data_IF_251541738614
#
_entry.id   IF_251541738614
#
_cell.length_a   1.000
_cell.length_b   1.000
_cell.length_c   1.000
_cell.angle_alpha   90.00
_cell.angle_beta   90.00
_cell.angle_gamma   90.00
#
_symmetry.space_group_name_H-M   'P 1'
#
loop_
_entity.id
_entity.type
_entity.pdbx_description
1 polymer ?
#
# COMPACT_ATOMS: atom_id res chain seq x y z
N UNK A 1 31.84 -10.94 36.09
CA UNK A 1 32.55 -10.70 34.79
C UNK A 1 32.36 -11.87 34.39
N UNK A 2 33.19 -13.19 34.51
CA UNK A 2 33.84 -14.41 34.02
C UNK A 2 32.03 -15.46 34.17
N UNK A 3 31.77 -15.34 35.44
CA UNK A 3 30.23 -15.68 35.66
C UNK A 3 29.14 -15.49 34.94
N UNK A 4 29.43 -14.25 34.34
CA UNK A 4 27.65 -13.27 33.97
C UNK A 4 28.23 -13.51 32.58
N UNK A 5 29.41 -13.81 32.08
CA UNK A 5 29.54 -14.15 30.41
C UNK A 5 28.84 -15.47 30.39
N UNK A 6 29.67 -16.74 31.52
CA UNK A 6 29.26 -17.78 31.45
C UNK A 6 27.81 -18.15 31.48
N UNK A 7 26.74 -17.33 32.65
CA UNK A 7 24.85 -17.05 32.48
C UNK A 7 24.71 -16.39 31.09
N UNK A 8 24.84 -15.15 30.71
CA UNK A 8 24.91 -15.25 29.31
C UNK A 8 24.46 -16.31 28.25
N UNK A 9 25.91 -17.00 28.35
CA UNK A 9 26.32 -18.07 27.01
C UNK A 9 25.20 -19.28 26.93
N UNK A 10 25.24 -19.93 29.00
CA UNK A 10 24.02 -20.93 29.03
C UNK A 10 22.69 -20.44 28.88
N UNK A 11 22.76 -19.16 29.08
CA UNK A 11 21.33 -18.58 28.31
C UNK A 11 21.11 -18.49 27.54
N UNK A 12 21.93 -18.35 26.21
CA UNK A 12 21.54 -18.56 24.76
C UNK A 12 21.78 -20.23 24.15
N UNK A 13 22.42 -21.19 24.69
CA UNK A 13 22.57 -22.28 24.69
C UNK A 13 20.89 -22.82 24.98
N UNK A 14 20.19 -22.07 26.13
CA UNK A 14 18.90 -22.90 26.30
C UNK A 14 17.41 -22.58 25.83
N UNK A 15 17.76 -21.25 24.64
CA UNK A 15 17.31 -20.82 23.47
C UNK A 15 16.64 -21.59 22.70
N UNK A 16 15.23 -21.28 21.96
CA UNK A 16 14.25 -21.69 21.05
C UNK A 16 14.58 -21.17 19.62
N UNK A 17 14.36 -22.07 18.36
CA UNK A 17 14.69 -20.66 17.15
C UNK A 17 13.57 -20.52 16.59
N UNK A 18 12.97 -20.10 16.20
CA UNK A 18 11.93 -19.86 15.20
C UNK A 18 12.86 -19.11 13.74
N UNK A 19 12.36 -20.17 12.81
CA UNK A 19 12.87 -19.74 11.37
C UNK A 19 11.36 -19.54 10.26
N UNK A 20 11.76 -18.38 9.77
CA UNK A 20 10.65 -18.13 8.91
C UNK A 20 11.05 -18.07 7.53
N UNK A 21 10.81 -18.42 6.51
CA UNK A 21 11.40 -18.59 5.01
C UNK A 21 10.12 -18.02 4.16
N UNK A 22 10.33 -16.84 3.44
CA UNK A 22 9.43 -16.29 2.52
C UNK A 22 10.39 -16.54 0.88
N UNK A 23 9.37 -17.37 0.56
CA UNK A 23 9.82 -17.61 -1.00
C UNK A 23 9.04 -16.60 -2.43
N UNK A 24 7.78 -16.12 -1.65
CA UNK A 24 6.76 -14.79 -2.39
C UNK A 24 7.32 -13.92 -2.58
N UNK A 25 8.10 -13.38 -3.72
CA UNK A 25 8.41 -11.51 -3.82
C UNK A 25 7.77 -10.92 -2.86
N UNK A 26 6.70 -10.64 -3.22
CA UNK A 26 6.14 -9.70 -1.69
C UNK A 26 6.42 -9.61 -0.38
N UNK A 27 6.21 -11.24 -0.20
CA UNK A 27 6.74 -11.07 1.61
C UNK A 27 8.17 -11.36 1.52
N UNK A 28 8.74 -11.59 0.40
CA UNK A 28 10.47 -11.06 0.77
C UNK A 28 10.21 -9.81 0.86
N UNK A 29 9.61 -8.70 -0.51
CA UNK A 29 9.99 -7.61 -0.17
C UNK A 29 9.46 -6.57 1.44
N UNK A 30 8.28 -7.04 1.84
CA UNK A 30 7.46 -6.32 2.05
C UNK A 30 6.92 -6.86 4.00
N UNK A 31 7.30 -8.29 4.07
CA UNK A 31 6.73 -8.72 4.92
C UNK A 31 8.03 -8.90 6.09
N UNK A 32 6.76 -8.65 7.41
CA UNK A 32 7.57 -8.30 8.71
C UNK A 32 6.39 -9.43 9.22
N UNK A 33 7.45 -9.94 10.39
CA UNK A 33 7.40 -11.12 11.00
C UNK A 33 7.66 -11.06 12.62
N UNK A 34 6.11 -10.93 13.21
CA UNK A 34 6.11 -10.44 14.75
C UNK A 34 5.73 -11.60 15.41
N UNK A 35 6.60 -11.34 16.73
CA UNK A 35 6.62 -12.74 18.04
C UNK A 35 5.88 -11.68 18.91
N UNK A 36 4.81 -11.96 19.65
CA UNK A 36 4.21 -11.80 20.17
C UNK A 36 4.09 -12.68 21.95
N UNK A 37 4.05 -12.52 22.96
CA UNK A 37 3.97 -13.14 23.83
C UNK A 37 2.64 -12.35 24.45
N UNK A 38 1.63 -13.42 24.78
CA UNK A 38 0.47 -12.35 25.48
C UNK A 38 -0.23 -11.32 24.23
N UNK A 39 0.04 -9.83 25.20
CA UNK A 39 -0.25 -8.99 24.34
C UNK A 39 1.01 -7.86 24.43
N UNK A 40 1.94 -8.33 24.35
CA UNK A 40 3.13 -7.29 24.22
C UNK A 40 4.20 -8.01 22.63
N UNK A 41 4.49 -6.91 21.85
CA UNK A 41 5.28 -7.62 20.49
C UNK A 41 7.09 -7.56 21.25
N UNK A 42 7.11 -8.74 20.94
CA UNK A 42 8.65 -9.20 22.04
C UNK A 42 10.19 -9.00 21.14
N UNK A 43 9.73 -9.52 19.81
CA UNK A 43 10.60 -9.37 18.33
C UNK A 43 9.64 -8.50 16.91
N UNK A 44 10.61 -8.09 16.23
CA UNK A 44 9.84 -7.92 15.14
C UNK A 44 10.95 -7.86 13.86
N UNK A 45 11.07 -9.04 13.21
CA UNK A 45 11.97 -8.75 11.69
C UNK A 45 11.15 -8.68 10.35
N UNK A 46 12.07 -8.23 9.97
CA UNK A 46 12.08 -8.31 8.24
C UNK A 46 12.90 -9.15 7.37
N UNK A 47 12.70 -10.00 6.22
CA UNK A 47 13.28 -10.40 5.39
C UNK A 47 14.41 -9.44 5.06
N UNK A 48 15.92 -10.18 4.95
CA UNK A 48 16.82 -9.41 4.40
C UNK A 48 16.95 -9.02 2.88
N UNK A 49 17.27 -7.49 2.70
CA UNK A 49 17.48 -7.34 0.96
C UNK A 49 18.50 -8.77 0.52
N UNK A 50 18.42 -9.15 -0.75
CA UNK A 50 18.85 -9.94 -1.51
C UNK A 50 18.87 -11.34 -0.70
N UNK A 51 18.38 -12.20 -1.96
CA UNK A 51 18.51 -13.61 -1.88
C UNK A 51 18.47 -14.42 -0.63
N UNK A 52 18.73 -14.01 0.27
CA UNK A 52 18.34 -14.38 2.19
C UNK A 52 16.76 -14.50 1.82
N UNK A 53 16.48 -16.00 2.15
CA UNK A 53 15.06 -16.18 1.94
C UNK A 53 14.50 -16.58 3.61
N UNK A 54 14.98 -16.46 3.94
CA UNK A 54 14.54 -16.60 5.41
C UNK A 54 15.18 -15.42 6.63
N UNK A 55 14.47 -15.67 8.23
CA UNK A 55 15.30 -15.12 9.10
C UNK A 55 15.29 -15.77 10.33
N UNK A 56 15.86 -16.01 11.05
CA UNK A 56 16.03 -16.36 12.49
C UNK A 56 16.09 -16.16 13.32
N UNK A 57 14.87 -15.78 14.26
CA UNK A 57 14.23 -15.79 15.66
C UNK A 57 15.12 -16.29 16.73
N UNK A 58 15.83 -16.18 17.70
CA UNK A 58 16.25 -16.30 19.03
C UNK A 58 15.38 -16.02 20.21
N UNK A 59 14.89 -16.81 20.75
CA UNK A 59 13.42 -16.95 21.79
C UNK A 59 13.99 -17.30 23.19
N UNK A 60 13.33 -17.44 24.41
CA UNK A 60 13.15 -17.63 25.56
C UNK A 60 12.19 -18.75 25.43
N UNK A 61 12.19 -20.16 26.33
CA UNK A 61 11.14 -20.89 26.25
C UNK A 61 9.75 -20.09 26.29
N UNK A 62 8.37 -20.25 25.87
CA UNK A 62 7.34 -19.96 26.48
C UNK A 62 6.08 -19.93 25.79
N UNK A 63 5.26 -19.33 25.92
CA UNK A 63 3.98 -19.38 24.85
C UNK A 63 3.92 -18.40 23.95
N UNK A 64 4.15 -18.55 22.59
CA UNK A 64 4.36 -17.30 21.53
C UNK A 64 3.62 -17.55 20.65
N UNK A 65 2.80 -16.63 20.05
CA UNK A 65 1.93 -15.89 18.87
C UNK A 65 3.06 -15.52 17.83
N UNK A 66 3.48 -16.29 16.56
CA UNK A 66 4.48 -15.90 15.25
C UNK A 66 2.72 -14.91 14.43
N UNK A 67 3.26 -13.67 13.67
CA UNK A 67 2.57 -13.27 12.51
C UNK A 67 3.25 -12.84 11.62
N UNK A 68 3.11 -13.19 10.51
CA UNK A 68 3.35 -12.44 9.53
C UNK A 68 2.40 -11.04 8.98
N UNK A 69 3.43 -10.36 8.47
CA UNK A 69 1.81 -9.10 8.37
C UNK A 69 3.10 -8.55 6.82
N UNK A 70 1.80 -8.22 5.58
CA UNK A 70 2.34 -7.99 4.08
C UNK A 70 1.09 -7.24 4.05
N UNK A 71 1.69 -5.99 3.31
CA UNK A 71 0.78 -5.11 3.27
C UNK A 71 0.14 -4.59 4.34
N UNK A 72 -1.42 -4.86 3.80
CA UNK A 72 -2.46 -4.47 4.96
C UNK A 72 -3.05 -5.86 5.90
N UNK A 73 -2.57 -7.17 5.69
CA UNK A 73 -2.99 -8.57 5.85
C UNK A 73 -2.02 -9.27 6.84
N UNK A 74 -2.72 -9.54 8.16
CA UNK A 74 -1.97 -9.99 9.02
C UNK A 74 -2.17 -11.29 8.80
N UNK A 75 -1.38 -12.43 9.08
CA UNK A 75 -1.51 -14.19 8.88
C UNK A 75 -0.52 -14.42 10.61
N UNK A 76 -1.50 -15.17 11.01
CA UNK A 76 -0.98 -15.85 11.76
C UNK A 76 0.08 -17.48 11.59
N UNK A 77 1.12 -17.38 11.92
CA UNK A 77 2.11 -18.50 11.21
C UNK A 77 1.68 -19.79 12.27
N UNK A 78 1.71 -19.11 13.70
CA UNK A 78 1.18 -20.42 14.91
C UNK A 78 0.81 -19.28 15.85
N UNK A 79 0.17 -20.12 17.24
CA UNK A 79 0.22 -19.82 18.63
C UNK A 79 0.78 -21.30 19.24
N UNK A 80 1.57 -21.06 19.97
CA UNK A 80 2.06 -22.57 20.50
C UNK A 80 3.05 -22.18 21.83
N UNK A 81 3.56 -23.10 22.32
CA UNK A 81 4.77 -22.88 23.58
C UNK A 81 6.04 -23.86 22.53
N UNK A 82 6.83 -23.19 23.29
CA UNK A 82 8.14 -23.31 22.82
C UNK A 82 9.07 -23.89 23.80
N UNK A 83 9.44 -24.97 23.71
CA UNK A 83 10.59 -25.87 24.57
C UNK A 83 11.78 -25.24 24.26
N UNK A 84 12.74 -25.11 25.57
CA UNK A 84 14.40 -25.27 25.05
C UNK A 84 15.24 -26.02 24.23
N UNK A 85 15.38 -25.14 23.46
CA UNK A 85 16.61 -25.59 22.05
C UNK A 85 15.40 -26.07 20.91
N UNK A 86 14.08 -26.16 21.20
CA UNK A 86 13.17 -26.30 20.18
C UNK A 86 12.70 -25.51 18.90
N UNK A 87 13.28 -26.28 17.33
CA UNK A 87 13.25 -25.53 16.65
C UNK A 87 11.62 -25.43 15.71
N UNK A 88 11.41 -24.16 15.37
CA UNK A 88 9.94 -23.98 14.51
C UNK A 88 10.15 -23.79 13.33
N UNK A 89 9.66 -23.88 12.21
CA UNK A 89 10.42 -23.25 10.75
C UNK A 89 8.94 -23.13 10.36
N UNK A 90 8.58 -22.09 9.64
CA UNK A 90 7.48 -21.73 8.84
C UNK A 90 8.03 -21.22 7.75
N UNK A 91 6.74 -21.40 6.39
CA UNK A 91 7.15 -20.53 5.33
C UNK A 91 5.96 -20.03 5.32
N UNK A 92 5.86 -18.86 3.46
CA UNK A 92 4.65 -18.64 3.08
C UNK A 92 4.25 -19.55 2.18
N UNK A 93 4.14 -21.00 2.43
CA UNK A 93 3.34 -21.74 1.81
C UNK A 93 1.66 -21.83 2.07
N UNK A 94 0.89 -21.51 0.84
CA UNK A 94 -0.46 -21.32 1.04
C UNK A 94 -0.83 -19.97 2.01
N UNK A 95 0.07 -19.35 1.81
CA UNK A 95 -0.40 -18.19 2.04
C UNK A 95 -0.75 -17.13 0.91
N UNK A 96 -2.25 -16.89 1.42
CA UNK A 96 -2.88 -15.58 -0.14
C UNK A 96 -2.07 -14.74 -0.19
N UNK A 97 -0.91 -14.43 -0.63
CA UNK A 97 -0.20 -13.06 -0.27
C UNK A 97 -1.02 -12.30 -1.42
N UNK A 98 -1.11 -11.03 -1.00
CA UNK A 98 -1.79 -9.38 -1.72
C UNK A 98 -0.95 -9.50 -2.87
N UNK A 99 -1.00 -9.22 -3.95
CA UNK A 99 -0.16 -8.73 -4.90
C UNK A 99 0.17 -7.36 -4.60
N UNK A 100 1.27 -6.48 -4.54
CA UNK A 100 1.47 -5.08 -4.49
C UNK A 100 1.43 -4.75 -5.68
N UNK A 101 0.44 -3.58 -5.74
CA UNK A 101 0.35 -2.69 -6.58
C UNK A 101 0.10 -3.90 -8.09
N UNK A 102 -1.14 -4.24 -7.99
CA UNK A 102 -1.88 -5.27 -9.17
C UNK A 102 -2.07 -4.46 -10.28
N UNK A 103 -1.48 -5.06 -11.49
CA UNK A 103 -2.18 -5.14 -12.78
C UNK A 103 -3.76 -4.92 -13.19
N UNK A 104 -4.51 -5.22 -12.05
CA UNK A 104 -6.00 -5.36 -11.89
C UNK A 104 -6.57 -3.97 -11.54
N UNK A 105 -5.10 -3.04 -10.89
CA UNK A 105 -6.02 -1.79 -10.21
C UNK A 105 -5.56 -0.82 -11.44
N UNK A 106 -5.41 -0.77 -12.91
CA UNK A 106 -5.48 0.03 -13.40
C UNK A 106 -6.56 -0.33 -14.80
N UNK A 107 -7.15 1.12 -15.05
CA UNK A 107 -7.95 1.17 -16.20
C UNK A 107 -7.30 1.68 -17.71
N UNK A 108 -7.41 1.33 -18.73
CA UNK A 108 -7.03 1.70 -20.01
C UNK A 108 -7.50 2.96 -20.67
N UNK A 109 -6.86 3.77 -21.24
CA UNK A 109 -7.21 4.76 -21.65
C UNK A 109 -6.47 4.95 -22.94
N UNK A 110 -8.02 4.94 -23.93
CA UNK A 110 -7.64 4.25 -25.43
C UNK A 110 -6.63 5.99 -25.75
N UNK A 111 -6.01 5.12 -26.86
CA UNK A 111 -4.88 6.73 -27.63
C UNK A 111 -6.60 7.38 -28.54
N UNK A 112 -6.20 8.44 -28.71
CA UNK A 112 -7.11 9.41 -29.59
C UNK A 112 -6.69 11.20 -29.11
N UNK A 113 -7.49 11.68 -29.42
CA UNK A 113 -7.65 13.12 -29.22
C UNK A 113 -8.98 13.44 -28.41
N UNK A 114 -8.72 14.43 -27.89
CA UNK A 114 -9.32 15.01 -26.68
C UNK A 114 -9.47 16.77 -26.95
N UNK A 115 -10.71 17.05 -26.02
CA UNK A 115 -10.82 18.78 -25.94
C UNK A 115 -10.31 19.08 -24.37
N UNK A 116 -8.88 19.70 -24.22
CA UNK A 116 -8.71 19.67 -23.20
C UNK A 116 -9.12 20.78 -22.52
N UNK A 117 -9.36 21.26 -21.29
CA UNK A 117 -9.53 22.35 -21.05
C UNK A 117 -11.33 22.99 -20.67
N UNK A 118 -11.52 24.00 -20.36
CA UNK A 118 -12.82 24.46 -20.59
C UNK A 118 -12.98 26.36 -20.46
N UNK A 119 -13.82 26.79 -20.91
CA UNK A 119 -14.10 28.19 -21.09
C UNK A 119 -14.67 28.88 -19.69
N UNK A 120 -14.72 28.06 -18.96
CA UNK A 120 -15.38 28.37 -17.86
C UNK A 120 -14.29 28.93 -16.71
N UNK A 121 -13.32 28.04 -16.72
CA UNK A 121 -11.68 29.23 -15.49
C UNK A 121 -10.70 29.50 -16.34
N UNK A 122 -10.50 30.84 -16.27
CA UNK A 122 -9.14 31.37 -16.95
C UNK A 122 -7.98 30.37 -16.84
N UNK A 123 -7.60 29.98 -15.74
CA UNK A 123 -6.55 28.42 -16.01
C UNK A 123 -6.68 27.22 -17.02
N UNK A 124 -7.99 26.98 -17.20
CA UNK A 124 -7.76 26.06 -18.41
C UNK A 124 -8.73 26.52 -19.55
N UNK A 125 -8.63 27.95 -19.46
CA UNK A 125 -8.88 28.28 -21.11
C UNK A 125 -7.87 28.81 -22.06
N UNK A 126 -7.87 28.83 -23.48
CA UNK A 126 -8.98 28.51 -23.99
C UNK A 126 -9.17 26.95 -23.81
N UNK A 127 -10.37 26.08 -23.96
CA UNK A 127 -10.15 24.69 -24.63
C UNK A 127 -9.37 24.37 -25.74
N UNK A 128 -8.56 23.27 -26.18
CA UNK A 128 -7.80 22.82 -27.17
C UNK A 128 -7.35 21.65 -27.52
N UNK A 129 -7.32 21.27 -28.68
CA UNK A 129 -7.05 19.36 -28.89
C UNK A 129 -5.74 19.20 -28.36
N UNK A 130 -5.77 18.01 -28.01
CA UNK A 130 -4.81 17.31 -27.68
C UNK A 130 -4.62 15.45 -28.22
N UNK A 131 -3.45 15.37 -28.68
CA UNK A 131 -3.83 13.93 -29.01
C UNK A 131 -2.82 13.22 -28.27
N UNK A 132 -3.17 12.10 -27.38
CA UNK A 132 -2.45 10.79 -26.44
C UNK A 132 -2.15 9.98 -27.35
N UNK A 133 -1.45 9.18 -26.51
CA UNK A 133 -1.10 7.98 -27.34
C UNK A 133 -1.95 6.77 -26.22
N UNK A 134 -2.55 5.53 -26.76
CA UNK A 134 -2.69 4.94 -25.10
C UNK A 134 -2.21 4.93 -24.35
N UNK A 135 -2.48 4.47 -22.89
CA UNK A 135 -1.94 4.59 -21.72
C UNK A 135 -3.02 3.95 -20.40
N UNK A 136 -2.37 3.68 -19.28
CA UNK A 136 -2.91 2.89 -18.50
C UNK A 136 -2.84 3.54 -17.28
N UNK A 137 -3.53 4.01 -16.17
CA UNK A 137 -3.95 4.58 -15.07
C UNK A 137 -4.67 3.87 -13.79
N UNK A 138 -3.93 4.09 -12.93
CA UNK A 138 -4.17 3.67 -11.44
C UNK A 138 -5.83 3.55 -11.18
N UNK A 139 -6.49 2.93 -11.26
CA UNK A 139 -8.23 3.14 -10.46
C UNK A 139 -8.92 3.48 -9.46
N UNK A 140 -7.63 3.26 -8.33
CA UNK A 140 -7.72 4.42 -7.06
C UNK A 140 -6.42 4.90 -6.78
N UNK A 141 -6.37 5.72 -5.95
CA UNK A 141 -5.16 6.90 -5.11
C UNK A 141 -4.14 5.73 -5.34
N UNK A 142 -2.91 5.86 -5.01
CA UNK A 142 -1.68 4.99 -4.23
C UNK A 142 -2.33 5.04 -2.57
N UNK A 143 -2.18 4.04 -2.19
CA UNK A 143 -3.04 3.45 -0.62
C UNK A 143 -1.70 4.28 0.04
N UNK A 144 -2.09 4.52 1.64
CA UNK A 144 -0.77 4.48 2.63
C UNK A 144 -0.55 3.95 2.75
N UNK A 145 -0.87 2.17 2.74
CA UNK A 145 -0.36 1.12 3.06
C UNK A 145 0.63 0.74 2.15
N UNK A 146 0.21 1.17 0.65
CA UNK A 146 0.91 0.84 -0.60
C UNK A 146 2.58 1.94 -0.70
N UNK A 147 2.45 3.21 -0.26
CA UNK A 147 3.65 4.21 -0.17
C UNK A 147 4.10 4.22 1.28
N UNK A 148 3.77 3.75 2.38
CA UNK A 148 4.30 3.01 3.68
C UNK A 148 5.16 1.76 3.52
N UNK A 149 4.74 0.32 2.82
CA UNK A 149 5.67 0.16 2.10
C UNK A 149 6.86 -0.23 1.22
N UNK A 150 6.98 0.99 0.65
CA UNK A 150 7.91 1.75 -0.39
C UNK A 150 8.87 2.38 0.67
N UNK A 151 8.09 3.49 1.18
CA UNK A 151 8.95 4.50 2.65
C UNK A 151 9.89 3.33 3.75
N UNK A 152 9.24 2.43 4.25
CA UNK A 152 10.07 1.27 4.69
C UNK A 152 10.57 0.45 3.97
N UNK A 153 10.68 -0.03 2.72
CA UNK A 153 11.82 -0.30 1.60
C UNK A 153 12.98 0.30 1.49
N UNK A 154 12.47 1.59 1.72
CA UNK A 154 13.96 2.64 1.42
C UNK A 154 14.75 3.07 2.75
N UNK A 155 14.26 3.11 3.62
CA UNK A 155 14.32 3.13 5.33
C UNK A 155 14.96 1.68 5.54
N UNK A 156 14.86 0.56 5.20
CA UNK A 156 15.64 -0.47 4.72
C UNK A 156 17.14 -0.42 5.39
N UNK A 157 17.56 0.00 4.67
CA UNK A 157 19.22 0.37 4.59
C UNK A 157 19.65 1.11 6.23
N UNK A 158 19.09 1.19 7.34
CA UNK A 158 18.95 2.38 8.32
C UNK A 158 18.52 1.90 9.09
N UNK A 159 17.47 1.04 9.73
CA UNK A 159 16.71 -0.12 10.79
C UNK A 159 16.10 -0.93 10.47
N UNK A 160 15.93 -1.52 11.80
CA UNK A 160 14.63 -2.90 11.84
C UNK A 160 13.35 -2.18 12.05
N UNK A 161 13.55 -0.98 12.72
CA UNK A 161 12.24 -0.62 13.45
C UNK A 161 11.60 0.17 12.24
N UNK A 162 9.95 -0.56 11.96
CA UNK A 162 9.23 -0.15 10.63
C UNK A 162 8.13 -0.05 11.34
N UNK A 163 7.49 1.36 11.09
CA UNK A 163 5.96 1.38 11.25
C UNK A 163 5.06 0.26 9.66
N UNK A 164 4.62 -0.54 10.53
CA UNK A 164 3.85 -1.30 9.72
C UNK A 164 2.27 -0.46 9.58
N UNK A 165 1.75 -0.55 8.16
CA UNK A 165 0.85 0.26 7.73
C UNK A 165 -0.51 -0.67 8.69
N UNK A 166 -1.00 0.36 9.41
CA UNK A 166 -2.52 -0.01 10.36
C UNK A 166 -3.35 -0.13 9.69
N UNK A 167 -4.11 -1.00 10.16
CA UNK A 167 -5.71 -1.27 9.53
C UNK A 167 -6.43 -0.31 8.63
N UNK A 168 -6.69 0.16 10.11
CA UNK A 168 -7.64 2.19 10.06
C UNK A 168 -6.82 3.02 8.52
N UNK A 169 -5.89 3.08 8.06
CA UNK A 169 -5.22 3.95 6.90
C UNK A 169 -4.97 3.00 5.84
N UNK A 170 -5.06 1.98 6.39
CA UNK A 170 -4.20 1.02 4.72
C UNK A 170 -5.52 1.33 3.38
N UNK A 171 -6.35 1.50 3.70
CA UNK A 171 -7.36 1.74 2.43
C UNK A 171 -7.46 3.47 2.33
N UNK A 172 -7.34 4.09 2.98
CA UNK A 172 -6.97 5.51 2.46
C UNK A 172 -6.03 5.70 1.70
N UNK A 173 -6.19 6.99 0.71
CA UNK A 173 -4.88 7.04 0.26
C UNK A 173 -3.95 7.95 0.71
N UNK A 174 -2.68 7.84 0.17
CA UNK A 174 -1.34 8.49 0.56
C UNK A 174 -2.05 9.48 0.75
N UNK A 175 -0.80 10.25 1.72
CA UNK A 175 -0.99 11.77 2.21
C UNK A 175 0.29 12.06 2.49
N UNK A 176 0.73 13.56 2.01
CA UNK A 176 1.43 14.33 2.88
C UNK A 176 2.95 13.76 2.33
N UNK A 177 2.83 13.37 0.50
CA UNK A 177 3.46 13.11 -0.08
C UNK A 177 3.92 14.33 -0.66
N UNK A 178 5.32 14.83 -1.20
CA UNK A 178 5.85 15.75 -1.85
C UNK A 178 6.17 15.51 -3.70
N UNK A 179 6.14 16.04 -4.35
CA UNK A 179 5.84 15.37 -5.63
C UNK A 179 6.97 14.60 -6.41
N UNK A 180 8.33 15.03 -5.52
CA UNK A 180 9.68 14.97 -5.47
C UNK A 180 9.52 13.08 -4.79
N UNK A 181 8.69 12.83 -3.54
CA UNK A 181 8.82 11.92 -3.14
C UNK A 181 7.35 10.71 -4.61
N UNK A 182 6.88 11.19 -4.80
CA UNK A 182 5.46 10.70 -5.95
C UNK A 182 6.99 10.23 -6.71
N UNK A 183 7.68 10.94 -7.64
CA UNK A 183 8.46 10.45 -8.45
C UNK A 183 9.29 9.26 -8.50
N UNK A 184 9.72 9.70 -6.78
CA UNK A 184 11.03 8.69 -6.18
C UNK A 184 10.11 7.24 -6.36
N UNK A 185 8.99 7.11 -5.53
CA UNK A 185 8.34 5.82 -5.86
C UNK A 185 7.77 5.57 -7.03
N UNK A 186 7.51 6.24 -7.97
CA UNK A 186 6.99 5.67 -9.31
C UNK A 186 8.42 5.30 -10.01
N UNK A 187 9.75 5.52 -9.82
CA UNK A 187 11.07 4.97 -10.14
C UNK A 187 11.22 3.87 -9.57
N UNK A 188 11.15 3.76 -7.91
CA UNK A 188 11.52 2.13 -7.35
C UNK A 188 10.31 1.30 -7.66
N UNK A 189 8.94 1.43 -7.92
CA UNK A 189 7.60 0.85 -8.61
C UNK A 189 7.95 0.59 -9.81
N UNK A 190 8.89 1.45 -10.72
CA UNK A 190 9.29 0.57 -11.82
C UNK A 190 10.17 -0.31 -11.63
N UNK A 191 11.39 -0.13 -10.90
CA UNK A 191 12.27 -1.41 -10.58
C UNK A 191 12.17 -2.37 -10.32
N UNK A 192 11.13 -2.34 -9.24
CA UNK A 192 10.56 -3.32 -8.37
C UNK A 192 9.57 -4.57 -9.31
N UNK A 193 8.58 -3.61 -9.90
CA UNK A 193 7.25 -4.35 -11.28
C UNK A 193 8.73 -5.00 -12.32
N UNK A 194 9.58 -4.06 -12.74
CA UNK A 194 10.34 -4.48 -14.03
C UNK A 194 9.11 -3.71 -15.33
N UNK A 195 8.60 -2.72 -15.10
CA UNK A 195 7.63 -1.99 -15.92
C UNK A 195 7.73 -1.01 -15.94
N UNK A 196 7.35 0.26 -16.59
CA UNK A 196 7.31 1.62 -16.44
C UNK A 196 6.02 2.18 -15.71
N UNK A 197 6.64 3.07 -14.62
CA UNK A 197 5.08 3.46 -13.84
C UNK A 197 5.63 5.11 -14.31
N UNK A 198 4.96 6.12 -13.83
CA UNK A 198 5.38 7.41 -13.51
C UNK A 198 4.03 8.26 -13.22
N UNK A 199 4.22 9.30 -12.95
CA UNK A 199 3.05 10.04 -12.56
C UNK A 199 2.14 10.49 -13.86
N UNK A 200 1.29 10.68 -14.26
CA UNK A 200 0.40 11.31 -15.73
C UNK A 200 0.72 12.21 -15.55
N UNK A 201 0.34 12.83 -17.29
CA UNK A 201 0.74 14.52 -17.27
C UNK A 201 -0.66 15.06 -17.14
N UNK A 202 -0.29 16.10 -16.73
CA UNK A 202 -1.97 17.06 -17.07
C UNK A 202 -2.97 16.40 -17.62
N UNK A 203 -2.50 16.42 -18.74
CA UNK A 203 -3.68 16.10 -20.37
C UNK A 203 -4.08 14.52 -20.37
N UNK A 204 -2.89 13.62 -19.64
CA UNK A 204 -3.65 12.17 -19.71
C UNK A 204 -4.53 11.79 -18.11
N UNK A 205 -4.50 12.96 -17.07
CA UNK A 205 -4.71 13.16 -15.82
C UNK A 205 -6.16 13.54 -16.50
N UNK A 206 -6.61 14.30 -17.02
CA UNK A 206 -7.94 15.65 -17.36
C UNK A 206 -8.36 14.39 -18.41
N UNK A 207 -8.10 13.34 -19.52
CA UNK A 207 -8.49 12.84 -20.28
C UNK A 207 -9.11 11.60 -19.14
N UNK A 208 -8.35 11.13 -18.15
CA UNK A 208 -8.67 9.85 -17.42
C UNK A 208 -10.02 10.04 -16.88
N UNK A 209 -10.31 11.58 -16.16
CA UNK A 209 -10.75 11.87 -15.56
C UNK A 209 -12.65 11.96 -16.14
N UNK A 210 -12.56 12.06 -17.43
CA UNK A 210 -13.45 12.38 -18.59
C UNK A 210 -13.63 11.54 -19.03
N UNK A 211 -13.60 10.38 -19.26
CA UNK A 211 -13.47 9.04 -19.69
C UNK A 211 -14.80 8.68 -19.92
N UNK A 212 -15.53 8.71 -18.84
CA UNK A 212 -17.27 8.40 -18.97
C UNK A 212 -18.05 9.75 -19.53
N UNK A 213 -17.85 10.81 -19.51
CA UNK A 213 -18.45 11.60 -19.81
C UNK A 213 -17.14 13.04 -20.31
N UNK A 214 -16.93 13.05 -21.89
CA UNK A 214 -16.31 13.49 -21.87
C UNK A 214 -16.09 14.92 -21.79
N UNK A 215 -17.47 15.78 -21.89
CA UNK A 215 -17.83 17.15 -21.85
C UNK A 215 -18.50 17.53 -20.67
N UNK A 216 -18.03 16.67 -19.54
CA UNK A 216 -19.07 17.56 -18.40
C UNK A 216 -17.74 18.20 -17.68
N UNK A 217 -18.64 18.67 -17.08
CA UNK A 217 -18.08 19.51 -15.87
C UNK A 217 -17.32 18.97 -14.43
N UNK A 218 -18.14 18.02 -14.06
CA UNK A 218 -17.19 16.85 -12.98
C UNK A 218 -17.38 15.61 -14.04
N UNK A 219 -16.30 14.73 -13.60
CA UNK A 219 -16.59 12.77 -13.98
C UNK A 219 -17.41 12.31 -14.15
N UNK A 220 -18.31 12.85 -13.02
CA UNK A 220 -19.61 12.00 -13.14
C UNK A 220 -21.32 12.74 -14.07
N UNK A 221 -20.96 13.78 -14.68
CA UNK A 221 -22.20 14.92 -14.78
C UNK A 221 -21.66 16.57 -14.51
N UNK A 222 -22.64 17.15 -15.05
CA UNK A 222 -22.56 18.63 -14.88
C UNK A 222 -23.15 19.67 -13.90
N UNK A 223 -24.09 18.64 -12.61
CA UNK A 223 -24.71 18.55 -11.87
C UNK A 223 -23.31 17.55 -10.51
N UNK A 224 -23.59 18.97 -9.16
CA UNK A 224 -22.54 18.62 -8.18
C UNK A 224 -22.96 16.94 -8.10
N UNK A 225 -24.80 16.99 -8.12
CA UNK A 225 -25.29 15.74 -7.76
C UNK A 225 -25.60 14.79 -9.02
N UNK A 226 -25.69 13.36 -8.81
CA UNK A 226 -26.26 12.99 -9.83
C UNK A 226 -27.38 12.54 -9.86
N UNK A 227 -28.57 13.43 -10.71
CA UNK A 227 -29.38 13.38 -10.97
C UNK A 227 -30.06 12.25 -11.14
N UNK A 228 -29.66 11.14 -11.53
CA UNK A 228 -30.08 9.58 -11.57
C UNK A 228 -30.75 9.17 -10.36
N UNK A 229 -29.52 9.58 -9.06
CA UNK A 229 -29.07 8.65 -8.21
C UNK A 229 -29.87 9.53 -7.13
N UNK A 230 -30.42 9.08 -5.62
CA UNK A 230 -30.78 9.55 -4.23
C UNK A 230 -29.48 10.81 -4.22
N UNK A 231 -29.83 11.67 -3.08
CA UNK A 231 -28.73 12.47 -2.72
C UNK A 231 -27.54 11.89 -2.35
N UNK A 232 -26.71 10.97 -2.63
CA UNK A 232 -25.78 10.42 -2.28
C UNK A 232 -24.36 11.08 -2.64
N UNK A 233 -23.72 11.50 -2.03
CA UNK A 233 -22.10 12.40 -2.76
C UNK A 233 -21.34 11.04 -3.07
N UNK A 234 -20.88 12.02 -4.68
CA UNK A 234 -20.34 11.16 -5.84
C UNK A 234 -18.45 11.09 -5.24
N UNK A 235 -18.19 11.57 -4.28
CA UNK A 235 -16.77 11.84 -4.05
C UNK A 235 -16.91 12.90 -2.15
N UNK A 236 -15.66 12.60 -1.37
CA UNK A 236 -15.33 13.19 -0.46
C UNK A 236 -14.58 14.80 -0.74
N UNK A 237 -15.38 15.46 -0.86
CA UNK A 237 -15.38 17.54 -0.15
C UNK A 237 -16.27 18.10 0.47
N UNK A 238 -15.95 18.98 0.90
CA UNK A 238 -16.07 20.43 1.92
C UNK A 238 -17.91 20.29 2.34
N UNK A 239 -18.60 20.43 1.76
CA UNK A 239 -19.51 20.36 1.71
C UNK A 239 -20.33 19.33 1.68
N UNK A 240 -20.25 17.94 1.65
CA UNK A 240 -21.33 16.81 1.72
C UNK A 240 -20.31 15.85 2.77
N UNK A 241 -19.90 16.41 3.99
CA UNK A 241 -19.97 15.25 4.90
C UNK A 241 -20.73 15.31 5.83
N UNK A 242 -21.01 13.81 5.76
CA UNK A 242 -22.13 12.95 6.49
C UNK A 242 -21.76 13.79 8.12
N UNK A 243 -21.22 14.84 8.82
CA UNK A 243 -21.35 14.88 10.25
C UNK A 243 -20.16 14.70 10.95
N UNK A 244 -18.91 13.83 9.61
CA UNK A 244 -17.84 13.40 10.40
C UNK A 244 -17.03 14.50 10.84
N UNK A 245 -15.83 13.95 11.37
CA UNK A 245 -14.44 14.93 11.09
C UNK A 245 -13.51 14.97 9.91
N UNK A 246 -12.98 15.99 9.47
CA UNK A 246 -12.58 16.08 8.60
C UNK A 246 -11.12 15.45 8.20
N UNK A 247 -11.53 14.09 7.62
CA UNK A 247 -10.14 13.12 6.91
C UNK A 247 -10.93 12.69 5.51
N UNK A 248 -9.70 12.00 4.75
CA UNK A 248 -9.87 11.16 3.37
C UNK A 248 -11.00 9.78 4.17
N UNK A 249 -11.24 9.77 2.95
CA UNK A 249 -12.22 8.41 2.97
C UNK A 249 -11.69 6.95 2.64
N UNK A 250 -11.72 5.93 2.92
CA UNK A 250 -11.19 4.80 2.05
C UNK A 250 -11.41 4.57 0.72
N UNK A 251 -10.68 4.04 0.17
CA UNK A 251 -11.11 4.13 -1.66
C UNK A 251 -12.02 3.31 -1.60
N UNK A 252 -12.94 3.32 -3.21
CA UNK A 252 -14.27 2.59 -3.19
C UNK A 252 -15.02 3.50 -2.19
N UNK A 253 -14.88 4.04 -1.52
CA UNK A 253 -16.13 4.22 -0.48
C UNK A 253 -17.58 5.17 -1.62
N UNK A 254 -16.92 5.87 -2.66
CA UNK A 254 -17.60 6.37 -3.81
C UNK A 254 -17.75 5.45 -4.92
N UNK A 255 -19.24 5.87 -5.69
CA UNK A 255 -19.01 4.85 -7.12
C UNK A 255 -17.88 5.13 -8.31
N UNK A 256 -17.41 4.19 -8.80
CA UNK A 256 -16.20 4.66 -9.68
C UNK A 256 -17.06 5.37 -11.38
N UNK A 257 -15.71 6.45 -11.52
CA UNK A 257 -16.04 7.43 -13.13
C UNK A 257 -15.32 6.50 -14.08
N UNK A 258 -16.03 5.58 -15.12
CA UNK A 258 -15.37 4.69 -15.58
C UNK A 258 -14.16 3.71 -15.31
N UNK A 259 -14.64 3.62 -13.98
CA UNK A 259 -13.81 2.55 -13.78
C UNK A 259 -12.18 3.06 -12.82
N UNK A 260 -12.54 4.67 -12.58
CA UNK A 260 -12.04 5.49 -11.79
C UNK A 260 -12.62 5.63 -10.64
N UNK A 261 -11.84 5.54 -9.05
CA UNK A 261 -12.39 5.76 -7.93
C UNK A 261 -11.64 6.86 -7.01
N UNK A 262 -12.49 8.15 -6.64
CA UNK A 262 -11.78 9.27 -6.13
C UNK A 262 -11.34 9.89 -6.96
N UNK A 263 -12.17 9.61 -8.22
CA UNK A 263 -12.17 10.50 -9.62
C UNK A 263 -13.20 12.10 -9.06
N UNK A 264 -12.63 13.25 -8.72
CA UNK A 264 -12.79 14.42 -8.13
C UNK A 264 -12.45 15.19 -6.79
N UNK A 265 -12.33 13.86 -5.87
CA UNK A 265 -11.72 14.41 -4.35
C UNK A 265 -11.92 12.89 -3.78
N UNK A 266 -10.92 12.87 -2.64
CA UNK A 266 -10.98 11.91 -1.63
C UNK A 266 -10.42 12.68 -0.34
#
# INVERSE_FOLDING_TARGET
>A
MLVDQIKLFVSDLDMATIEVTARDRSIRQFGVVQVWQSNSLIEQHRFPKKDASFIVIRIAPGSYKVRLIVLDKTFLLGDYRVDRRAKRQYSDDGIPTPEFFSDKEFVEIAAGTFLQGSSEFKNASPPHEISLSAFRIRSIPVTACEYASYAAAQRYAETNDVEVCSSDNALKPANYVTWEEAKGFCTWLSDFKGQSYRLPTEAEYERAMRIARPMSKYPWGNSEFDPEKPLEPLANYREFRRGTKPDRTRIRQFPSTGGLYGSGSN
#
